data_IF_541567845676
#
_entry.id   IF_541567845676
#
_cell.length_a   1.000
_cell.length_b   1.000
_cell.length_c   1.000
_cell.angle_alpha   90.00
_cell.angle_beta   90.00
_cell.angle_gamma   90.00
#
_symmetry.space_group_name_H-M   'P 1'
#
loop_
_entity.id
_entity.type
_entity.pdbx_description
1 polymer ?
#
# COMPACT_ATOMS: atom_id res chain seq x y z
N UNK A 1 19.71 8.94 -0.08
CA UNK A 1 18.67 7.63 0.37
C UNK A 1 17.62 8.07 -0.70
N UNK A 2 17.24 6.92 -1.65
CA UNK A 2 16.30 7.29 -2.35
C UNK A 2 14.92 7.19 -2.19
N UNK A 3 13.54 8.02 -2.26
CA UNK A 3 12.43 7.85 -1.73
C UNK A 3 11.74 6.81 -2.02
N UNK A 4 11.60 5.66 -1.24
CA UNK A 4 11.14 4.55 -1.60
C UNK A 4 9.45 4.22 -1.66
N UNK A 5 9.23 5.58 -1.67
CA UNK A 5 7.14 6.09 -1.72
C UNK A 5 6.63 5.56 -2.98
N UNK A 6 7.15 6.25 -4.26
CA UNK A 6 6.62 5.87 -5.42
C UNK A 6 5.78 5.06 -5.48
N UNK A 7 5.41 3.99 -5.25
CA UNK A 7 4.49 2.90 -5.31
C UNK A 7 4.17 2.07 -6.88
N UNK A 8 3.92 3.69 -7.90
CA UNK A 8 3.15 3.05 -8.92
C UNK A 8 3.73 4.35 -10.01
N UNK A 9 4.38 3.95 -10.84
CA UNK A 9 4.57 5.22 -12.22
C UNK A 9 2.63 6.07 -12.24
N UNK A 10 2.82 7.25 -12.01
CA UNK A 10 1.65 7.96 -12.24
C UNK A 10 1.40 8.54 -13.62
N UNK A 11 2.82 8.20 -14.11
CA UNK A 11 2.88 8.96 -15.57
C UNK A 11 2.64 7.56 -16.85
N UNK A 12 2.51 6.54 -16.29
CA UNK A 12 1.87 5.12 -16.94
C UNK A 12 0.98 5.34 -17.80
N UNK A 13 0.91 4.78 -19.27
CA UNK A 13 0.12 4.91 -20.28
C UNK A 13 -1.46 4.08 -19.45
N UNK A 14 -2.62 4.49 -19.58
CA UNK A 14 -3.51 4.04 -19.38
C UNK A 14 -3.88 2.61 -20.66
N UNK A 15 -4.28 1.58 -19.61
CA UNK A 15 -4.40 0.66 -20.82
C UNK A 15 -5.83 0.47 -20.79
N UNK A 16 -6.94 0.64 -21.84
CA UNK A 16 -8.39 0.30 -21.34
C UNK A 16 -8.07 -1.53 -21.17
N UNK A 17 -8.72 -1.76 -20.30
CA UNK A 17 -8.78 -3.21 -19.85
C UNK A 17 -10.08 -3.63 -19.83
N UNK A 18 -10.60 -4.54 -20.74
CA UNK A 18 -12.20 -4.75 -20.61
C UNK A 18 -12.91 -5.35 -19.32
N UNK A 19 -13.48 -5.05 -18.21
CA UNK A 19 -13.82 -5.73 -17.17
C UNK A 19 -14.66 -5.71 -17.50
N UNK A 20 -15.66 -6.67 -16.71
CA UNK A 20 -16.75 -7.35 -16.36
C UNK A 20 -17.23 -6.74 -14.78
N UNK A 21 -18.01 -6.00 -14.84
CA UNK A 21 -18.54 -5.51 -14.24
C UNK A 21 -19.87 -5.96 -13.32
N UNK A 22 -20.52 -6.06 -12.54
CA UNK A 22 -22.20 -6.05 -12.73
C UNK A 22 -22.96 -4.77 -12.70
N UNK A 23 -23.86 -4.89 -13.73
CA UNK A 23 -24.32 -3.98 -13.92
C UNK A 23 -25.49 -2.92 -13.26
N UNK A 24 -25.78 -3.55 -12.21
CA UNK A 24 -26.75 -2.57 -11.28
C UNK A 24 -25.81 -1.94 -10.49
N UNK A 25 -24.46 -2.21 -10.37
CA UNK A 25 -23.27 -1.50 -10.04
C UNK A 25 -22.93 -0.45 -11.17
N UNK A 26 -22.90 -0.47 -12.48
CA UNK A 26 -22.88 0.88 -13.14
C UNK A 26 -23.52 1.38 -13.65
N UNK A 27 -25.23 1.11 -13.74
CA UNK A 27 -26.02 1.95 -13.43
C UNK A 27 -26.60 3.04 -11.81
N UNK A 28 -26.10 2.15 -10.94
CA UNK A 28 -25.91 3.15 -9.71
C UNK A 28 -24.97 4.27 -9.89
N UNK A 29 -23.46 3.78 -10.83
CA UNK A 29 -22.35 4.44 -10.85
C UNK A 29 -22.90 5.42 -11.62
N UNK A 30 -23.31 5.37 -13.02
CA UNK A 30 -24.01 6.08 -13.61
C UNK A 30 -24.99 7.70 -13.01
N UNK A 31 -25.62 6.57 -12.13
CA UNK A 31 -26.33 7.85 -11.54
C UNK A 31 -25.83 8.56 -10.47
N UNK A 32 -25.08 8.13 -9.99
CA UNK A 32 -24.27 8.80 -8.94
C UNK A 32 -23.03 9.71 -9.93
N UNK A 33 -22.88 9.60 -11.07
CA UNK A 33 -21.77 10.69 -11.81
C UNK A 33 -20.36 9.79 -11.57
N UNK A 34 -20.35 8.46 -10.96
CA UNK A 34 -18.97 8.65 -10.45
C UNK A 34 -18.44 7.41 -12.00
N UNK A 35 -17.07 8.07 -12.07
CA UNK A 35 -16.38 7.40 -13.43
C UNK A 35 -15.73 6.12 -12.35
N UNK A 36 -15.98 5.29 -13.31
CA UNK A 36 -15.74 3.97 -13.04
C UNK A 36 -14.59 3.44 -13.28
N UNK A 37 -13.99 4.14 -14.57
CA UNK A 37 -12.38 3.60 -14.30
C UNK A 37 -11.50 4.24 -13.28
N UNK A 38 -11.70 5.13 -12.85
CA UNK A 38 -11.17 6.26 -11.74
C UNK A 38 -11.14 5.20 -10.35
N UNK A 39 -12.92 4.73 -10.37
CA UNK A 39 -12.86 3.95 -8.63
C UNK A 39 -12.14 2.75 -9.13
N UNK A 40 -12.53 2.08 -10.31
CA UNK A 40 -11.48 0.69 -10.00
C UNK A 40 -9.81 1.04 -10.19
N UNK A 41 -9.34 2.12 -11.27
CA UNK A 41 -7.84 2.19 -10.55
C UNK A 41 -7.62 2.62 -9.50
N UNK A 42 -8.47 3.04 -8.58
CA UNK A 42 -8.66 3.72 -6.93
C UNK A 42 -8.47 2.36 -6.14
N UNK A 43 -9.37 1.41 -6.49
CA UNK A 43 -9.27 0.38 -5.85
C UNK A 43 -8.60 -1.07 -6.25
N UNK A 44 -7.65 -0.87 -7.48
CA UNK A 44 -6.87 -1.55 -7.61
C UNK A 44 -5.32 -1.36 -7.41
N UNK A 45 -5.03 0.03 -7.24
CA UNK A 45 -4.17 0.74 -6.11
C UNK A 45 -4.32 0.64 -4.42
N UNK A 46 -5.21 0.70 -4.19
CA UNK A 46 -5.53 0.41 -2.93
C UNK A 46 -5.48 -1.45 -2.23
N UNK A 47 -6.10 -2.44 -3.19
CA UNK A 47 -5.57 -3.48 -3.04
C UNK A 47 -4.50 -4.12 -3.03
N UNK A 48 -3.62 -3.42 -4.56
CA UNK A 48 -2.27 -3.75 -4.49
C UNK A 48 -1.13 -3.46 -3.10
N UNK A 49 -1.46 -2.50 -2.75
CA UNK A 49 -0.80 -1.54 -1.65
C UNK A 49 -0.90 -2.91 -0.52
N UNK A 50 -2.25 -2.89 -0.01
CA UNK A 50 -2.42 -3.63 1.02
C UNK A 50 -1.82 -4.88 0.84
N UNK A 51 -1.61 -5.83 -0.82
CA UNK A 51 -1.02 -6.59 -0.49
C UNK A 51 0.57 -7.00 -0.56
N UNK A 52 1.02 -5.89 -0.99
CA UNK A 52 2.58 -5.37 -0.87
C UNK A 52 2.72 -5.13 0.66
N UNK A 53 2.17 -4.64 1.56
CA UNK A 53 1.96 -4.23 2.76
C UNK A 53 1.77 -5.68 3.64
N UNK A 54 1.12 -6.44 3.52
CA UNK A 54 1.31 -7.87 4.12
C UNK A 54 2.65 -8.69 3.79
N UNK A 55 3.07 -9.00 2.58
CA UNK A 55 3.82 -9.57 1.89
C UNK A 55 5.59 -8.75 2.71
N UNK A 56 4.99 -7.54 2.55
CA UNK A 56 6.58 -6.38 3.17
C UNK A 56 6.58 -7.11 4.93
N UNK A 57 5.39 -7.26 5.62
CA UNK A 57 5.14 -7.55 6.95
C UNK A 57 5.99 -8.88 7.43
N UNK A 58 5.53 -9.68 6.40
CA UNK A 58 5.95 -11.35 6.13
C UNK A 58 7.55 -11.59 5.59
N UNK A 59 7.80 -10.70 4.99
CA UNK A 59 9.31 -10.73 4.44
C UNK A 59 10.23 -10.07 5.52
N UNK A 60 9.40 -9.14 6.57
CA UNK A 60 10.16 -8.11 7.26
C UNK A 60 9.99 -9.08 8.77
N UNK A 61 9.73 -9.28 8.67
CA UNK A 61 9.43 -10.09 10.58
C UNK A 61 10.35 -10.70 10.76
N UNK A 62 11.01 -11.71 10.40
CA UNK A 62 12.41 -11.70 10.99
C UNK A 62 13.49 -11.04 11.34
N UNK A 63 13.48 -10.11 10.19
CA UNK A 63 14.26 -8.68 10.75
C UNK A 63 13.66 -7.75 11.79
N UNK A 64 12.37 -7.74 11.95
CA UNK A 64 11.60 -7.20 13.21
C UNK A 64 11.73 -7.77 14.58
N UNK A 65 11.93 -9.10 14.36
CA UNK A 65 11.82 -10.02 15.59
C UNK A 65 13.27 -9.74 15.76
N UNK A 66 14.18 -10.17 14.84
CA UNK A 66 15.53 -10.18 15.27
C UNK A 66 16.30 -8.45 15.81
N UNK A 67 15.52 -7.93 15.34
CA UNK A 67 15.88 -6.19 15.81
C UNK A 67 15.49 -5.62 17.54
N UNK A 68 13.95 -6.25 17.11
CA UNK A 68 13.07 -6.56 18.64
C UNK A 68 14.01 -6.87 19.91
N UNK A 69 14.06 -8.29 19.12
CA UNK A 69 15.15 -9.27 20.16
C UNK A 69 16.27 -8.14 20.65
N UNK A 70 16.80 -7.81 19.62
CA UNK A 70 18.24 -6.97 20.28
C UNK A 70 17.70 -5.90 21.07
N UNK A 71 16.48 -5.12 20.64
CA UNK A 71 16.14 -3.70 21.51
C UNK A 71 16.12 -4.40 23.12
N UNK A 72 15.49 -5.29 23.40
CA UNK A 72 14.94 -6.11 24.12
C UNK A 72 16.18 -6.62 25.05
N UNK A 73 17.08 -6.94 24.72
CA UNK A 73 18.67 -7.43 25.43
C UNK A 73 19.41 -6.29 25.37
N UNK A 74 19.26 -5.23 24.81
CA UNK A 74 20.71 -4.44 24.82
C UNK A 74 20.01 -3.00 25.18
N UNK A 75 18.55 -2.80 25.12
CA UNK A 75 17.83 -1.67 25.25
C UNK A 75 17.56 -0.49 23.85
N UNK A 76 17.39 0.41 24.12
CA UNK A 76 17.19 1.34 23.12
C UNK A 76 18.47 1.96 22.53
N UNK A 77 19.32 1.51 21.62
CA UNK A 77 20.84 2.25 21.58
C UNK A 77 20.51 3.73 21.58
N UNK A 78 19.63 4.58 20.96
CA UNK A 78 19.69 5.87 20.98
C UNK A 78 18.69 6.50 22.55
N UNK A 79 18.47 5.56 23.86
CA UNK A 79 17.99 6.41 24.61
C UNK A 79 18.81 7.63 25.42
N UNK A 80 20.04 7.22 25.22
CA UNK A 80 21.58 7.77 25.91
C UNK A 80 21.14 9.35 24.87
N UNK A 81 20.55 10.13 24.24
CA UNK A 81 20.89 11.01 23.46
C UNK A 81 19.56 11.48 23.16
N UNK A 82 18.59 11.46 23.98
CA UNK A 82 17.22 11.95 24.09
C UNK A 82 17.58 13.60 24.78
N UNK A 83 17.58 14.85 24.81
CA UNK A 83 17.50 15.55 25.62
C UNK A 83 16.12 16.03 25.64
N UNK A 84 15.82 16.12 27.02
CA UNK A 84 14.44 16.21 27.69
C UNK A 84 13.67 17.40 27.07
#
# INVERSE_FOLDING_TARGET
>A
MPDIRRQFDASAPKRPTNVSLNSDLLEQAKTLGINVSRACERGLAEQIAELRDKRWLEENREAIESSNAYVEAHGLPLAKHRPY
#
